data_IF_861362167756
#
_entry.id   IF_861362167756
#
_cell.length_a   1.000
_cell.length_b   1.000
_cell.length_c   1.000
_cell.angle_alpha   90.00
_cell.angle_beta   90.00
_cell.angle_gamma   90.00
#
_symmetry.space_group_name_H-M   'P 1'
#
loop_
_entity.id
_entity.type
_entity.pdbx_description
1 polymer ?
#
# COMPACT_ATOMS: atom_id res chain seq x y z
N UNK A 1 48.38 -1.64 6.47
CA UNK A 1 47.25 -0.79 6.84
C UNK A 1 46.05 -0.93 6.13
N UNK A 2 44.96 -1.48 6.42
CA UNK A 2 43.29 -0.72 6.25
C UNK A 2 43.21 -0.71 4.64
N UNK A 3 43.07 -1.56 3.48
CA UNK A 3 42.27 -1.53 2.86
C UNK A 3 41.91 -0.73 1.79
N UNK A 4 41.51 -1.24 0.60
CA UNK A 4 41.45 -0.27 -0.85
C UNK A 4 40.34 -0.34 -1.29
N UNK A 5 39.86 1.15 -1.61
CA UNK A 5 38.30 1.13 -2.08
C UNK A 5 38.29 1.38 -3.20
N UNK A 6 37.32 0.03 -3.46
CA UNK A 6 37.38 -0.13 -5.31
C UNK A 6 36.41 0.98 -6.20
N UNK A 7 37.33 1.17 -7.10
CA UNK A 7 36.74 2.12 -8.03
C UNK A 7 35.41 1.88 -8.42
N UNK A 8 34.37 2.80 -8.68
CA UNK A 8 33.14 2.71 -9.22
C UNK A 8 33.29 2.21 -10.73
N UNK A 9 32.42 0.71 -10.78
CA UNK A 9 32.20 0.12 -11.96
C UNK A 9 31.16 0.94 -12.78
N UNK A 10 30.88 2.08 -13.14
CA UNK A 10 30.10 2.14 -13.99
C UNK A 10 29.68 1.16 -15.14
N UNK A 11 28.44 0.40 -15.00
CA UNK A 11 27.91 -0.39 -15.98
C UNK A 11 26.62 0.52 -17.13
N UNK A 12 26.40 0.38 -18.16
CA UNK A 12 25.85 0.89 -18.67
C UNK A 12 26.21 2.36 -19.28
N UNK A 13 26.08 2.48 -20.99
CA UNK A 13 26.32 3.63 -21.24
C UNK A 13 24.72 4.51 -21.28
N UNK A 14 24.92 5.93 -20.65
CA UNK A 14 24.20 7.06 -20.61
C UNK A 14 23.15 7.55 -21.52
N UNK A 15 22.55 6.82 -21.90
CA UNK A 15 21.67 7.45 -23.25
C UNK A 15 21.55 9.21 -22.82
N UNK A 16 22.06 9.98 -23.70
CA UNK A 16 22.63 11.21 -23.95
C UNK A 16 20.88 12.13 -23.62
N UNK A 17 19.58 11.86 -23.88
CA UNK A 17 18.36 12.76 -23.50
C UNK A 17 17.73 12.88 -23.01
N UNK A 18 17.89 11.60 -21.83
CA UNK A 18 16.76 11.68 -20.48
C UNK A 18 17.32 11.30 -19.27
N UNK A 19 18.28 12.43 -18.47
CA UNK A 19 18.33 12.20 -17.71
C UNK A 19 17.86 12.10 -16.67
N UNK A 20 16.22 11.82 -16.84
CA UNK A 20 15.60 12.42 -15.15
C UNK A 20 14.30 11.60 -15.81
N UNK A 21 14.18 10.50 -14.60
CA UNK A 21 13.22 9.61 -14.79
C UNK A 21 11.88 10.34 -14.44
N UNK A 22 10.51 10.13 -15.23
CA UNK A 22 9.62 10.81 -15.39
C UNK A 22 9.57 10.88 -13.72
N UNK A 23 9.44 11.56 -12.96
CA UNK A 23 8.32 11.86 -12.13
C UNK A 23 7.04 11.66 -12.23
N UNK A 24 6.18 11.26 -11.75
CA UNK A 24 4.66 11.18 -11.22
C UNK A 24 4.19 12.72 -10.80
N UNK A 25 4.62 13.34 -11.59
CA UNK A 25 4.18 15.12 -10.88
C UNK A 25 3.05 15.35 -10.71
N UNK A 26 1.76 14.66 -11.80
CA UNK A 26 0.59 15.13 -11.34
C UNK A 26 -0.17 13.45 -11.48
N UNK A 27 -0.42 13.92 -9.45
CA UNK A 27 -1.71 13.32 -9.21
C UNK A 27 -3.26 13.45 -9.59
N UNK A 28 -2.73 14.03 -10.98
CA UNK A 28 -4.25 14.54 -11.69
C UNK A 28 -5.28 13.03 -12.41
N UNK A 29 -6.21 12.89 -11.98
CA UNK A 29 -6.95 12.18 -12.37
C UNK A 29 -8.90 11.86 -11.94
N UNK A 30 -9.24 11.08 -12.21
CA UNK A 30 -10.83 11.40 -12.10
C UNK A 30 -11.54 9.97 -10.91
N UNK A 31 -12.48 10.19 -10.39
CA UNK A 31 -13.01 9.44 -9.82
C UNK A 31 -14.15 8.44 -10.84
N UNK A 32 -13.99 7.26 -11.11
CA UNK A 32 -15.15 6.60 -11.76
C UNK A 32 -15.60 5.99 -10.72
N UNK A 33 -16.72 7.14 -10.05
CA UNK A 33 -17.31 6.57 -9.03
C UNK A 33 -18.93 5.62 -9.75
N UNK A 34 -18.89 4.62 -8.93
CA UNK A 34 -19.45 3.30 -9.29
C UNK A 34 -20.21 3.62 -7.77
N UNK A 35 -21.51 3.74 -7.51
CA UNK A 35 -22.69 3.64 -6.34
C UNK A 35 -22.27 2.54 -5.89
N UNK A 36 -22.68 0.99 -6.65
CA UNK A 36 -22.52 -0.21 -6.25
C UNK A 36 -21.06 -0.48 -5.73
N UNK A 37 -20.30 -0.05 -6.78
CA UNK A 37 -18.73 -0.08 -5.75
C UNK A 37 -18.41 0.46 -4.13
N UNK A 38 -19.00 1.34 -4.37
CA UNK A 38 -18.87 2.58 -2.95
C UNK A 38 -19.38 1.54 -1.59
N UNK A 39 -21.06 1.27 -2.33
CA UNK A 39 -21.48 0.87 -1.20
C UNK A 39 -21.26 -1.35 -0.77
N UNK A 40 -20.40 -1.97 -1.67
CA UNK A 40 -19.65 -2.70 -1.54
C UNK A 40 -18.77 -2.82 -0.56
N UNK A 41 -18.20 -1.72 -0.80
CA UNK A 41 -16.31 -0.97 -0.18
C UNK A 41 -17.03 -0.60 1.18
N UNK A 42 -17.90 0.28 1.29
CA UNK A 42 -18.39 0.01 2.82
C UNK A 42 -18.79 -0.48 3.89
N UNK A 43 -19.56 -1.94 2.63
CA UNK A 43 -20.04 -3.30 3.74
C UNK A 43 -18.76 -3.86 4.39
N UNK A 44 -17.65 -4.04 3.28
CA UNK A 44 -16.27 -4.99 3.24
C UNK A 44 -15.69 -3.82 4.54
N UNK A 45 -15.58 -2.87 4.48
CA UNK A 45 -14.82 -1.99 5.38
C UNK A 45 -15.75 -2.38 6.77
N UNK A 46 -16.70 -2.22 6.88
CA UNK A 46 -17.51 -2.53 7.97
C UNK A 46 -17.25 -3.78 8.77
N UNK A 47 -17.39 -4.77 8.04
CA UNK A 47 -17.31 -6.51 8.26
C UNK A 47 -15.48 -6.77 8.16
N UNK A 48 -14.30 -5.87 8.19
CA UNK A 48 -12.92 -5.91 8.33
C UNK A 48 -12.43 -4.65 9.11
N UNK A 49 -13.54 -4.26 10.30
CA UNK A 49 -12.95 -3.25 10.87
C UNK A 49 -12.28 -2.23 10.39
N UNK A 50 -12.18 -1.83 9.07
CA UNK A 50 -11.67 -0.53 9.08
C UNK A 50 -12.85 0.44 8.85
N UNK A 51 -12.22 1.90 9.84
CA UNK A 51 -13.67 2.58 10.13
C UNK A 51 -12.64 3.86 9.83
N UNK A 52 -13.53 4.99 9.56
CA UNK A 52 -13.73 6.51 9.84
C UNK A 52 -14.09 7.04 11.41
N UNK A 53 -13.56 7.57 12.15
CA UNK A 53 -14.34 8.54 13.74
C UNK A 53 -15.11 9.36 13.17
N UNK A 54 -15.37 9.24 11.98
CA UNK A 54 -16.59 10.45 11.39
C UNK A 54 -16.34 11.94 11.51
N UNK A 55 -15.01 11.87 11.26
CA UNK A 55 -14.29 13.35 11.64
C UNK A 55 -14.07 13.73 10.31
N UNK A 56 -13.77 12.93 9.31
CA UNK A 56 -13.57 13.24 7.66
C UNK A 56 -14.68 12.88 6.87
N UNK A 57 -14.44 13.55 5.50
CA UNK A 57 -15.62 13.10 4.41
C UNK A 57 -14.41 12.75 3.43
N UNK A 58 -14.64 11.94 2.33
CA UNK A 58 -13.93 11.55 1.11
C UNK A 58 -14.83 12.53 0.07
N UNK A 59 -13.99 13.50 -0.42
CA UNK A 59 -14.25 14.48 -1.63
C UNK A 59 -12.97 14.19 -2.68
N UNK A 60 -13.65 14.60 -3.81
CA UNK A 60 -12.75 15.17 -4.93
C UNK A 60 -12.69 16.34 -5.56
N UNK A 61 -11.38 17.34 -6.37
CA UNK A 61 -10.78 18.12 -6.06
C UNK A 61 -10.46 17.82 -7.17
N UNK A 62 -10.00 19.39 -8.24
CA UNK A 62 -9.45 19.23 -9.41
C UNK A 62 -7.99 18.76 -9.61
N UNK A 63 -7.39 18.10 -8.08
CA UNK A 63 -5.81 18.04 -8.33
C UNK A 63 -6.14 16.59 -7.52
N UNK A 64 -7.09 15.84 -7.05
CA UNK A 64 -7.54 14.30 -6.56
C UNK A 64 -8.58 14.19 -6.46
N UNK A 65 -8.87 12.40 -7.73
CA UNK A 65 -9.84 11.52 -7.90
C UNK A 65 -10.60 11.57 -6.34
N UNK A 66 -9.71 11.45 -5.29
CA UNK A 66 -9.99 11.53 -3.95
C UNK A 66 -9.26 12.26 -3.11
N UNK A 67 -9.76 12.52 -2.01
CA UNK A 67 -9.15 13.10 -0.99
C UNK A 67 -10.18 13.10 0.43
N UNK A 68 -9.45 12.88 1.57
CA UNK A 68 -9.69 13.09 3.27
C UNK A 68 -9.98 14.83 3.12
N UNK A 69 -10.69 15.23 3.61
CA UNK A 69 -11.01 16.47 4.18
C UNK A 69 -11.50 16.62 5.73
N UNK A 70 -10.94 17.15 6.49
CA UNK A 70 -11.69 17.54 7.72
C UNK A 70 -13.48 17.83 7.36
N UNK A 71 -14.14 17.19 8.63
CA UNK A 71 -15.26 17.54 8.92
C UNK A 71 -15.39 18.58 9.79
N UNK A 72 -14.93 18.46 10.80
CA UNK A 72 -14.53 19.04 12.09
C UNK A 72 -12.93 19.54 12.28
N UNK A 73 -13.03 20.45 13.05
CA UNK A 73 -11.86 20.60 14.11
C UNK A 73 -11.18 19.28 15.31
N UNK A 74 -9.86 18.80 14.29
CA UNK A 74 -8.99 17.57 14.99
C UNK A 74 -7.39 17.87 15.73
N UNK A 75 -7.46 17.41 16.93
CA UNK A 75 -6.74 17.67 17.73
C UNK A 75 -5.62 17.01 17.60
N UNK A 76 -4.46 17.43 17.80
CA UNK A 76 -2.87 16.80 17.54
C UNK A 76 -3.61 14.80 18.72
N UNK A 77 -2.85 14.23 18.13
CA UNK A 77 -3.07 12.78 18.18
C UNK A 77 -4.52 12.09 17.77
N UNK A 78 -5.27 12.84 17.85
CA UNK A 78 -6.85 12.14 17.38
C UNK A 78 -6.67 10.84 16.25
N UNK A 79 -7.51 10.13 16.09
CA UNK A 79 -7.73 9.24 15.27
C UNK A 79 -8.50 9.69 14.23
N UNK A 80 -7.89 9.21 13.11
CA UNK A 80 -9.07 9.68 11.85
C UNK A 80 -9.46 8.45 10.96
N UNK A 81 -8.58 7.22 11.08
CA UNK A 81 -9.11 6.28 10.47
C UNK A 81 -8.32 4.87 11.35
N UNK A 82 -8.72 3.89 11.86
CA UNK A 82 -8.63 3.02 12.28
C UNK A 82 -8.57 2.01 11.16
N UNK A 83 -7.57 0.76 11.90
CA UNK A 83 -7.93 -0.72 10.45
C UNK A 83 -6.98 -1.71 10.80
N UNK A 84 -7.29 -3.03 11.20
CA UNK A 84 -6.44 -3.59 11.81
C UNK A 84 -5.30 -4.24 10.15
N UNK A 85 -4.36 -5.10 10.17
CA UNK A 85 -3.61 -5.22 9.68
C UNK A 85 -3.95 -6.43 9.12
N UNK A 86 -5.16 -7.36 8.90
CA UNK A 86 -5.64 -8.25 8.11
C UNK A 86 -6.82 -7.43 7.17
N UNK A 87 -6.93 -5.93 7.13
CA UNK A 87 -7.43 -5.19 6.24
C UNK A 87 -6.74 -4.52 5.24
N UNK A 88 -5.28 -4.50 5.21
CA UNK A 88 -4.29 -4.22 4.77
C UNK A 88 -3.62 -4.97 3.10
N UNK A 89 -3.72 -4.43 2.08
CA UNK A 89 -2.94 -5.59 1.28
C UNK A 89 -1.43 -4.72 0.54
N UNK A 90 -1.13 -6.05 0.15
CA UNK A 90 0.95 -5.62 0.08
C UNK A 90 1.19 -6.73 -0.72
N UNK A 91 2.24 -6.97 -0.85
CA UNK A 91 3.26 -8.16 -2.15
C UNK A 91 3.11 -9.45 -0.76
N UNK A 92 3.30 -9.38 0.64
CA UNK A 92 3.02 -10.73 1.02
C UNK A 92 1.79 -11.22 1.57
N UNK A 93 0.64 -10.31 0.95
CA UNK A 93 -0.58 -10.78 1.40
C UNK A 93 -0.96 -11.24 -0.10
N UNK A 94 -0.54 -10.85 -0.81
CA UNK A 94 -0.50 -11.50 -2.40
C UNK A 94 0.39 -12.88 -2.79
N UNK A 95 1.76 -12.78 -1.98
CA UNK A 95 2.37 -14.26 -2.19
C UNK A 95 1.56 -15.43 -0.90
N UNK A 96 1.14 -14.60 -0.29
CA UNK A 96 0.06 -15.70 0.87
C UNK A 96 -1.38 -16.71 -0.44
N UNK A 97 -1.89 -15.51 -0.83
CA UNK A 97 -2.99 -15.71 -1.60
C UNK A 97 -2.83 -16.81 -3.09
N UNK A 98 -1.49 -16.02 -3.84
CA UNK A 98 -1.04 -17.24 -4.48
C UNK A 98 -0.51 -18.14 -4.36
N UNK A 99 0.16 -18.94 -2.95
CA UNK A 99 0.60 -20.12 -2.98
C UNK A 99 -0.15 -20.71 -1.31
N UNK A 100 -1.66 -20.39 -1.30
CA UNK A 100 -2.83 -20.81 -0.46
C UNK A 100 -2.08 -20.95 0.77
N UNK A 101 -1.24 -20.36 1.27
CA UNK A 101 -1.02 -20.06 2.51
C UNK A 101 -1.90 -19.63 3.15
N UNK A 102 -2.89 -19.16 2.97
CA UNK A 102 -4.00 -18.84 4.18
C UNK A 102 -5.15 -19.52 4.74
N UNK A 103 -4.22 -20.53 4.80
CA UNK A 103 -4.71 -21.19 6.60
C UNK A 103 -5.98 -22.05 6.51
N UNK A 104 -6.48 -21.81 5.65
CA UNK A 104 -8.08 -23.07 5.67
C UNK A 104 -8.47 -23.35 3.96
N UNK A 105 -8.29 -24.04 4.08
CA UNK A 105 -8.46 -25.02 2.44
C UNK A 105 -8.31 -24.24 1.06
N UNK A 106 -7.99 -22.99 1.08
CA UNK A 106 -8.27 -21.74 -0.16
C UNK A 106 -7.52 -23.03 -1.63
N UNK A 107 -8.20 -23.34 -2.51
CA UNK A 107 -7.76 -23.66 -3.72
C UNK A 107 -6.46 -22.61 -4.39
N UNK A 108 -5.58 -23.46 -4.21
CA UNK A 108 -4.01 -23.10 -5.03
C UNK A 108 -4.17 -22.44 -6.06
N UNK A 109 -4.76 -21.49 -6.44
CA UNK A 109 -3.92 -20.39 -7.40
C UNK A 109 -2.96 -20.63 -8.15
N UNK A 110 -1.97 -21.70 -8.53
CA UNK A 110 -0.90 -21.50 -9.00
C UNK A 110 -0.21 -21.34 -10.19
N UNK A 111 -1.86 -20.46 -11.20
CA UNK A 111 -1.86 -20.15 -12.21
C UNK A 111 -1.56 -18.55 -12.76
N UNK A 112 -1.10 -18.17 -11.39
CA UNK A 112 -0.11 -17.08 -11.93
C UNK A 112 1.10 -17.04 -13.01
N UNK A 113 0.99 -16.25 -14.04
CA UNK A 113 1.95 -17.04 -14.93
C UNK A 113 3.50 -16.40 -15.11
N UNK A 114 3.35 -15.79 -14.02
CA UNK A 114 5.12 -14.85 -13.75
C UNK A 114 5.76 -15.83 -12.29
N UNK A 115 6.99 -16.62 -13.11
CA UNK A 115 7.30 -17.71 -12.19
C UNK A 115 8.01 -16.01 -11.30
N UNK A 116 7.47 -15.95 -10.43
CA UNK A 116 8.17 -14.76 -9.02
C UNK A 116 9.10 -15.28 -8.39
N UNK A 117 10.12 -14.86 -8.08
CA UNK A 117 11.44 -15.35 -7.39
C UNK A 117 10.98 -14.11 -6.14
N UNK A 118 10.67 -14.86 -5.26
CA UNK A 118 10.21 -14.04 -3.97
C UNK A 118 11.22 -14.22 -3.24
N UNK A 119 12.47 -14.98 -3.31
CA UNK A 119 13.63 -15.00 -2.59
C UNK A 119 14.52 -13.15 -2.83
N UNK A 120 13.83 -13.02 -3.73
CA UNK A 120 14.78 -11.55 -4.59
C UNK A 120 13.80 -10.76 -4.57
N UNK A 121 12.79 -10.31 -4.21
CA UNK A 121 11.48 -9.86 -4.43
C UNK A 121 11.76 -8.36 -4.99
N UNK A 122 12.41 -7.75 -4.38
CA UNK A 122 12.79 -6.29 -4.86
C UNK A 122 13.75 -5.92 -6.07
N UNK A 123 13.89 -7.24 -6.95
CA UNK A 123 14.67 -7.26 -8.11
C UNK A 123 13.92 -6.71 -8.91
N UNK A 124 14.79 -5.48 -9.79
CA UNK A 124 14.23 -4.94 -10.71
C UNK A 124 13.42 -5.89 -12.05
N UNK A 125 12.84 -5.54 -12.46
CA UNK A 125 12.46 -6.52 -13.54
C UNK A 125 13.61 -6.19 -15.04
N UNK A 126 14.01 -7.01 -15.31
CA UNK A 126 15.09 -6.49 -16.69
C UNK A 126 14.94 -5.90 -17.61
N UNK A 127 13.09 -6.60 -18.15
CA UNK A 127 12.73 -5.80 -19.64
C UNK A 127 11.58 -4.44 -18.81
N UNK A 128 11.35 -3.96 -17.55
CA UNK A 128 10.72 -3.13 -17.03
C UNK A 128 11.10 -2.14 -16.18
N UNK A 129 11.99 -1.28 -16.17
CA UNK A 129 13.41 -0.98 -14.84
C UNK A 129 12.77 -0.52 -13.88
N UNK A 130 11.51 0.66 -14.43
CA UNK A 130 10.45 1.43 -13.51
C UNK A 130 10.44 0.71 -12.14
N UNK A 131 9.72 -0.91 -12.46
CA UNK A 131 9.28 -1.82 -11.69
C UNK A 131 9.97 -2.89 -11.05
N UNK A 132 9.98 -3.22 -9.74
CA UNK A 132 10.75 -4.27 -9.15
C UNK A 132 9.17 -5.78 -9.52
N UNK A 133 9.91 -6.60 -9.56
CA UNK A 133 9.22 -8.17 -9.60
C UNK A 133 7.92 -8.00 -8.61
N UNK A 134 8.20 -7.83 -7.40
CA UNK A 134 7.41 -7.43 -6.00
C UNK A 134 5.64 -6.35 -6.63
N UNK A 135 6.73 -5.63 -7.25
CA UNK A 135 5.46 -4.37 -7.72
C UNK A 135 4.55 -4.86 -8.99
N UNK A 136 5.15 -5.44 -9.83
CA UNK A 136 4.75 -6.15 -11.11
C UNK A 136 3.44 -7.16 -10.39
N UNK A 137 4.20 -8.01 -9.56
CA UNK A 137 3.19 -9.20 -9.20
C UNK A 137 1.67 -8.65 -8.44
N UNK A 138 2.26 -7.55 -8.44
CA UNK A 138 0.94 -6.94 -6.82
C UNK A 138 0.41 -6.33 -7.48
N UNK A 139 0.56 -5.57 -8.70
CA UNK A 139 -0.15 -5.26 -9.94
C UNK A 139 -0.85 -6.08 -10.95
N UNK A 140 -0.32 -6.94 -11.41
CA UNK A 140 -1.11 -7.90 -12.23
C UNK A 140 -2.11 -9.07 -11.36
N UNK A 141 -1.58 -9.61 -9.49
CA UNK A 141 -2.47 -9.95 -9.01
C UNK A 141 -3.86 -9.13 -8.76
N UNK A 142 -3.80 -7.41 -8.14
CA UNK A 142 -4.69 -6.77 -8.31
C UNK A 142 -5.30 -6.94 -9.86
N UNK A 143 -5.44 -6.86 -11.06
CA UNK A 143 -6.12 -7.06 -12.17
C UNK A 143 -6.96 -8.46 -12.01
N UNK A 144 -6.11 -9.60 -11.45
CA UNK A 144 -6.62 -10.47 -11.46
C UNK A 144 -7.88 -10.86 -10.35
N UNK A 145 -7.75 -10.40 -9.39
CA UNK A 145 -8.41 -9.78 -8.46
C UNK A 145 -9.74 -9.00 -8.79
N UNK A 146 -9.61 -7.87 -9.49
CA UNK A 146 -11.07 -7.42 -10.32
C UNK A 146 -11.45 -7.80 -11.30
N UNK A 147 -10.85 -8.96 -12.11
CA UNK A 147 -11.41 -9.55 -13.20
C UNK A 147 -12.29 -11.02 -12.68
N UNK A 148 -11.43 -11.70 -12.09
CA UNK A 148 -11.69 -13.03 -11.44
C UNK A 148 -12.67 -13.35 -9.94
N UNK A 149 -12.90 -11.64 -9.50
CA UNK A 149 -13.62 -11.68 -8.11
C UNK A 149 -12.94 -12.46 -7.21
N UNK A 150 -12.08 -13.43 -7.13
CA UNK A 150 -11.80 -14.57 -6.12
C UNK A 150 -10.97 -14.40 -4.70
N UNK A 151 -10.67 -12.95 -4.35
CA UNK A 151 -10.15 -12.79 -3.07
C UNK A 151 -11.50 -11.97 -2.49
N UNK A 152 -10.93 -11.93 -0.91
CA UNK A 152 -12.02 -11.15 -0.15
C UNK A 152 -11.87 -9.74 -0.60
N UNK A 153 -10.60 -9.60 -0.97
CA UNK A 153 -10.27 -7.60 -1.11
C UNK A 153 -10.99 -7.07 -2.35
N UNK A 154 -11.85 -8.18 -2.80
CA UNK A 154 -12.50 -7.72 -4.47
C UNK A 154 -12.98 -6.46 -4.42
N UNK A 155 -14.03 -5.86 -3.27
CA UNK A 155 -14.46 -4.83 -2.85
C UNK A 155 -13.50 -3.85 -2.46
N UNK A 156 -12.49 -3.83 -1.75
CA UNK A 156 -11.29 -2.71 -1.81
C UNK A 156 -10.55 -2.78 -2.85
N UNK A 157 -10.01 -3.79 -4.28
CA UNK A 157 -9.64 -3.45 -5.08
C UNK A 157 -10.48 -2.66 -6.32
N UNK A 158 -11.73 -2.82 -6.25
CA UNK A 158 -12.43 -1.99 -7.23
C UNK A 158 -12.59 -0.94 -6.85
N UNK A 159 -12.81 -0.64 -5.24
CA UNK A 159 -12.57 0.69 -4.94
C UNK A 159 -11.21 1.18 -5.44
N UNK A 160 -10.52 1.18 -5.21
CA UNK A 160 -9.31 1.50 -5.49
C UNK A 160 -8.92 1.54 -6.76
N UNK A 161 -9.60 1.15 -7.89
CA UNK A 161 -9.59 1.07 -9.66
C UNK A 161 -10.25 2.05 -9.79
N UNK A 162 -11.43 2.24 -9.40
CA UNK A 162 -12.15 3.44 -9.79
C UNK A 162 -11.15 4.83 -9.46
N UNK A 163 -10.20 4.92 -8.71
CA UNK A 163 -9.66 6.38 -8.05
C UNK A 163 -8.13 5.96 -9.97
N UNK A 164 -8.30 6.57 -10.57
CA UNK A 164 -7.22 7.14 -11.91
C UNK A 164 -6.02 7.93 -11.50
N UNK A 165 -6.11 8.42 -10.51
CA UNK A 165 -4.60 9.31 -10.20
C UNK A 165 -3.43 8.89 -10.27
N UNK A 166 -2.75 9.36 -11.16
CA UNK A 166 -1.04 8.69 -12.17
C UNK A 166 -1.04 7.77 -13.03
N UNK A 167 -2.47 7.08 -13.40
CA UNK A 167 -2.36 6.56 -14.52
C UNK A 167 -1.63 6.35 -15.62
N UNK A 168 -1.78 7.77 -16.30
CA UNK A 168 -1.20 8.53 -17.23
C UNK A 168 0.19 8.60 -17.23
N UNK A 169 0.54 8.82 -15.79
CA UNK A 169 2.11 9.31 -15.63
C UNK A 169 2.60 7.90 -15.76
N UNK A 170 2.50 6.65 -15.09
CA UNK A 170 2.39 5.22 -15.22
C UNK A 170 2.60 4.67 -16.71
N UNK A 171 1.49 4.94 -17.09
CA UNK A 171 1.09 4.21 -18.65
C UNK A 171 2.42 4.89 -19.63
N UNK A 172 2.15 6.25 -19.38
CA UNK A 172 3.60 7.13 -20.46
C UNK A 172 4.94 6.81 -19.98
N UNK A 173 5.42 6.31 -18.63
CA UNK A 173 7.07 5.83 -18.50
C UNK A 173 6.84 4.51 -18.72
N UNK A 174 6.04 3.56 -18.49
CA UNK A 174 6.28 2.33 -19.03
C UNK A 174 6.41 2.20 -20.80
N UNK A 175 5.32 3.15 -21.54
CA UNK A 175 5.21 3.36 -22.96
C UNK A 175 6.99 3.88 -23.22
N UNK A 176 8.01 4.08 -22.84
CA UNK A 176 9.27 5.34 -22.65
C UNK A 176 10.03 4.24 -22.40
N UNK A 177 9.99 3.20 -21.52
CA UNK A 177 10.84 2.11 -21.03
C UNK A 177 10.64 0.53 -22.30
N UNK A 178 9.71 0.36 -22.87
CA UNK A 178 9.01 -0.26 -23.89
C UNK A 178 9.99 -0.27 -24.87
N UNK A 179 10.66 0.74 -25.13
CA UNK A 179 12.27 0.52 -26.43
C UNK A 179 12.69 -0.68 -26.96
N UNK A 180 13.70 -0.84 -26.74
CA UNK A 180 14.78 -2.33 -27.66
C UNK A 180 13.65 -3.87 -27.31
N UNK A 181 13.22 -4.08 -25.76
CA UNK A 181 12.74 -5.19 -25.27
C UNK A 181 11.27 -5.36 -25.12
N UNK A 182 10.56 -4.08 -26.02
CA UNK A 182 9.11 -3.95 -26.46
C UNK A 182 8.42 -5.57 -26.29
N UNK A 183 9.14 -6.71 -26.80
CA UNK A 183 8.56 -7.74 -26.74
C UNK A 183 8.22 -8.84 -25.50
N UNK A 184 9.27 -8.18 -24.46
CA UNK A 184 8.99 -9.00 -23.70
C UNK A 184 8.07 -8.51 -22.70
N UNK A 185 7.75 -7.32 -22.30
CA UNK A 185 6.87 -6.11 -21.90
C UNK A 185 5.49 -6.90 -22.13
N UNK A 186 5.46 -6.76 -23.58
CA UNK A 186 4.15 -7.65 -24.07
C UNK A 186 3.98 -8.45 -23.99
N UNK A 187 4.98 -9.57 -23.98
CA UNK A 187 4.52 -10.98 -23.80
C UNK A 187 4.18 -11.25 -22.11
N UNK A 188 4.70 -10.51 -21.28
CA UNK A 188 4.48 -10.78 -20.16
C UNK A 188 3.09 -10.41 -19.38
N UNK A 189 2.93 -9.20 -19.75
CA UNK A 189 1.58 -8.32 -20.06
C UNK A 189 0.78 -9.48 -20.35
N UNK A 190 0.42 -10.01 -21.63
CA UNK A 190 0.16 -10.95 -22.65
C UNK A 190 -0.71 -12.03 -21.58
N UNK A 191 1.02 -12.60 -21.14
CA UNK A 191 0.63 -13.90 -20.09
C UNK A 191 0.07 -13.31 -18.69
N UNK A 192 -0.14 -12.42 -18.12
CA UNK A 192 -0.89 -11.78 -16.91
C UNK A 192 -2.53 -11.83 -17.40
N UNK A 193 -2.69 -11.61 -18.20
CA UNK A 193 -4.13 -11.15 -19.09
C UNK A 193 -4.93 -12.43 -19.42
N UNK A 194 -4.00 -13.43 -19.89
CA UNK A 194 -5.09 -14.50 -20.45
C UNK A 194 -5.82 -15.57 -19.27
N UNK A 195 -5.80 -15.34 -18.37
CA UNK A 195 -6.16 -16.03 -17.21
C UNK A 195 -6.97 -14.68 -16.86
N UNK A 196 -7.01 -13.64 -16.39
CA UNK A 196 -7.60 -12.34 -15.36
C UNK A 196 -8.99 -11.73 -16.34
N UNK A 197 -8.51 -11.53 -17.80
CA UNK A 197 -9.34 -10.24 -18.42
C UNK A 197 -9.77 -10.59 -20.22
N UNK A 198 -10.52 -11.09 -20.83
CA UNK A 198 -10.80 -11.43 -21.94
C UNK A 198 -10.56 -9.62 -22.98
N UNK A 199 -10.70 -8.73 -22.47
CA UNK A 199 -10.30 -7.54 -23.23
C UNK A 199 -8.84 -6.72 -22.80
N UNK A 200 -7.72 -6.98 -23.47
CA UNK A 200 -6.71 -6.46 -23.15
C UNK A 200 -6.24 -5.03 -22.92
N UNK A 201 -7.43 -4.11 -23.39
CA UNK A 201 -7.39 -2.34 -22.85
C UNK A 201 -8.11 -2.34 -21.70
N UNK A 202 -8.56 -3.47 -20.90
CA UNK A 202 -9.64 -3.23 -19.40
C UNK A 202 -8.51 -3.92 -18.56
N UNK A 203 -7.31 -5.04 -19.29
CA UNK A 203 -6.10 -5.08 -18.65
C UNK A 203 -5.25 -3.94 -18.18
N UNK A 204 -4.76 -3.59 -19.22
CA UNK A 204 -3.98 -2.43 -19.24
C UNK A 204 -4.12 -1.45 -18.74
N UNK A 205 -5.46 -1.06 -18.92
CA UNK A 205 -6.23 0.00 -17.67
C UNK A 205 -6.02 -0.22 -16.38
N UNK A 206 -6.64 -1.02 -15.84
CA UNK A 206 -6.52 -1.89 -14.63
C UNK A 206 -4.62 -2.10 -14.14
N UNK A 207 -4.23 -2.52 -14.75
CA UNK A 207 -2.41 -2.58 -14.71
C UNK A 207 -2.02 -1.14 -14.38
N UNK A 208 -2.16 -0.12 -14.93
CA UNK A 208 -1.75 1.36 -14.99
C UNK A 208 -2.16 1.78 -13.88
N UNK A 209 -3.47 1.44 -13.43
CA UNK A 209 -4.33 2.08 -12.34
C UNK A 209 -3.81 1.03 -10.94
N UNK A 210 -3.31 0.32 -11.05
CA UNK A 210 -2.72 -0.84 -10.05
C UNK A 210 -1.25 -0.09 -10.02
N UNK A 211 -0.33 -0.52 -10.60
CA UNK A 211 0.57 0.34 -10.60
C UNK A 211 0.39 1.89 -9.87
N UNK A 212 -0.69 2.84 -10.32
CA UNK A 212 -0.28 4.28 -10.32
C UNK A 212 -0.92 4.24 -8.10
N UNK A 213 -1.73 3.02 -8.05
CA UNK A 213 -2.21 2.75 -6.55
C UNK A 213 -0.31 2.53 -5.79
N UNK A 214 -0.34 1.37 -5.75
CA UNK A 214 0.99 1.21 -5.59
C UNK A 214 1.84 2.13 -4.84
N UNK A 215 2.20 3.04 -6.02
CA UNK A 215 2.70 4.35 -6.28
C UNK A 215 2.57 4.93 -5.79
N UNK A 216 1.27 5.99 -5.95
CA UNK A 216 1.03 7.20 -4.87
C UNK A 216 0.08 7.16 -3.85
N UNK A 217 -0.31 5.39 -3.37
CA UNK A 217 -0.91 5.46 -2.23
C UNK A 217 -0.57 4.38 -1.03
N UNK A 218 0.54 3.84 -1.65
CA UNK A 218 0.62 2.47 -0.77
C UNK A 218 1.78 3.60 0.62
N UNK A 219 1.40 3.41 1.64
CA UNK A 219 2.45 3.49 2.84
C UNK A 219 3.43 2.33 3.18
N UNK A 220 4.74 2.97 3.46
CA UNK A 220 5.33 1.89 4.33
C UNK A 220 5.65 1.10 5.59
N UNK A 221 5.56 0.25 5.94
CA UNK A 221 5.35 -0.19 7.26
C UNK A 221 6.24 -0.71 8.06
N UNK A 222 6.65 -0.10 9.56
CA UNK A 222 7.41 -0.65 10.45
C UNK A 222 7.67 -2.02 10.41
N UNK A 223 9.42 -2.24 10.81
CA UNK A 223 9.23 -4.01 11.07
C UNK A 223 8.58 -4.29 12.02
N UNK A 224 7.91 -3.87 13.09
CA UNK A 224 7.03 -4.47 13.93
C UNK A 224 6.08 -5.39 12.82
N UNK A 225 5.24 -4.33 12.44
CA UNK A 225 3.81 -4.74 11.43
C UNK A 225 4.19 -5.53 10.46
N UNK A 226 5.52 -5.34 9.70
CA UNK A 226 5.78 -7.04 8.94
C UNK A 226 5.41 -8.02 9.12
N UNK A 227 6.01 -8.38 10.47
CA UNK A 227 5.97 -9.21 11.08
C UNK A 227 4.72 -10.63 11.15
N UNK A 228 4.10 -9.52 11.29
CA UNK A 228 2.72 -9.78 11.19
C UNK A 228 1.78 -10.61 9.67
N UNK A 229 2.55 -9.83 8.61
CA UNK A 229 2.25 -10.91 7.44
C UNK A 229 3.49 -11.82 7.00
N UNK A 230 4.22 -11.94 8.25
CA UNK A 230 5.39 -12.97 7.50
C UNK A 230 4.32 -14.78 7.35
N UNK A 231 3.97 -15.13 8.66
CA UNK A 231 3.78 -16.24 8.99
C UNK A 231 2.55 -16.51 7.74
N UNK A 232 3.49 -18.07 7.04
CA UNK A 232 2.84 -18.55 5.83
C UNK A 232 3.92 -18.33 4.59
N UNK A 233 4.83 -17.59 4.67
CA UNK A 233 5.59 -16.57 3.78
C UNK A 233 6.87 -17.39 3.97
N UNK A 234 7.38 -17.88 4.52
CA UNK A 234 8.93 -18.28 5.27
C UNK A 234 9.77 -18.63 3.67
N UNK A 235 9.36 -18.65 2.86
CA UNK A 235 10.41 -18.64 1.40
C UNK A 235 11.24 -17.27 1.55
N UNK A 236 10.54 -15.88 1.86
CA UNK A 236 11.34 -15.07 1.81
C UNK A 236 13.15 -15.35 2.26
N UNK A 237 13.58 -15.27 2.16
CA UNK A 237 15.20 -15.02 2.64
C UNK A 237 15.43 -13.51 3.18
N UNK A 238 14.99 -12.49 2.60
CA UNK A 238 15.12 -11.25 3.39
C UNK A 238 14.71 -11.10 4.87
N UNK A 239 15.75 -10.76 5.96
CA UNK A 239 15.56 -10.02 7.22
C UNK A 239 14.09 -9.36 7.11
N UNK A 240 13.20 -9.05 8.52
CA UNK A 240 12.05 -8.29 8.05
C UNK A 240 12.64 -6.64 8.18
N UNK A 241 14.02 -6.46 8.94
CA UNK A 241 14.32 -5.08 8.99
C UNK A 241 15.39 -4.63 7.88
N UNK A 242 15.11 -5.64 6.67
CA UNK A 242 15.67 -5.04 5.74
C UNK A 242 14.54 -5.24 4.43
N UNK A 243 13.37 -5.41 5.23
CA UNK A 243 12.20 -5.33 4.10
C UNK A 243 11.56 -3.97 3.59
N UNK A 244 11.19 -3.46 1.99
CA UNK A 244 10.48 -2.86 1.97
C UNK A 244 8.95 -3.43 1.74
N UNK A 245 7.84 -2.47 2.58
CA UNK A 245 6.92 -3.32 2.25
C UNK A 245 5.48 -2.44 2.06
N UNK A 246 5.77 -1.47 1.07
CA UNK A 246 4.64 -0.86 0.88
C UNK A 246 3.10 -1.18 0.79
N UNK A 247 2.34 -0.85 1.60
CA UNK A 247 0.94 -1.21 1.88
C UNK A 247 -0.13 -0.40 1.70
N UNK A 248 -1.33 -0.74 1.04
CA UNK A 248 -2.33 -0.15 1.01
C UNK A 248 -3.40 -0.51 1.77
N UNK A 249 -3.72 0.62 2.45
CA UNK A 249 -4.66 0.67 3.51
C UNK A 249 -5.97 1.59 3.38
N UNK A 250 -6.97 0.67 3.35
CA UNK A 250 -8.66 1.23 3.23
C UNK A 250 -8.75 2.34 3.70
N UNK A 251 -9.44 3.33 2.88
CA UNK A 251 -9.52 4.58 3.22
C UNK A 251 -8.24 5.67 3.55
N UNK A 252 -7.24 5.30 4.11
CA UNK A 252 -6.06 6.10 4.03
C UNK A 252 -5.27 5.92 2.66
N UNK A 253 -5.52 5.35 1.73
CA UNK A 253 -5.09 5.31 0.65
C UNK A 253 -5.83 6.36 -0.30
N UNK A 254 -6.70 7.17 0.08
CA UNK A 254 -7.57 8.26 -0.58
C UNK A 254 -6.40 9.58 -0.01
N UNK A 255 -5.74 9.24 0.99
CA UNK A 255 -5.24 11.02 1.57
C UNK A 255 -3.80 11.14 0.60
N UNK A 256 -3.82 12.09 0.13
CA UNK A 256 -2.56 12.74 -0.58
C UNK A 256 -1.14 12.66 -0.41
N UNK A 257 -0.37 11.83 -0.92
CA UNK A 257 1.03 11.69 -0.46
C UNK A 257 1.90 13.42 -0.58
N UNK A 258 2.68 14.23 0.45
CA UNK A 258 3.30 14.93 0.12
C UNK A 258 4.79 15.23 0.39
N UNK A 259 5.67 14.85 -0.44
CA UNK A 259 7.32 14.79 -0.12
C UNK A 259 8.37 15.85 0.42
N UNK A 260 7.40 16.76 0.65
CA UNK A 260 8.08 18.24 0.78
C UNK A 260 8.01 18.67 3.11
N UNK A 261 7.49 17.72 3.43
CA UNK A 261 7.22 17.45 4.83
C UNK A 261 6.03 18.23 5.06
N UNK A 262 5.41 18.37 4.57
CA UNK A 262 3.72 19.46 5.11
C UNK A 262 2.41 19.01 5.54
N UNK A 263 3.13 17.09 5.53
CA UNK A 263 2.18 17.01 5.82
C UNK A 263 1.16 16.58 7.38
N UNK A 264 -0.05 16.94 8.15
CA UNK A 264 -0.75 17.11 8.98
C UNK A 264 -0.80 15.83 8.96
N UNK A 265 -0.90 14.52 8.83
CA UNK A 265 -1.49 13.11 9.48
C UNK A 265 -0.27 12.44 9.23
N UNK A 266 -0.23 11.44 10.11
CA UNK A 266 0.72 10.10 9.81
C UNK A 266 0.29 8.62 10.33
N UNK A 267 0.29 7.98 9.84
CA UNK A 267 -0.01 6.70 9.86
C UNK A 267 1.16 5.78 10.65
N UNK A 268 0.34 5.68 11.95
CA UNK A 268 1.15 4.24 13.07
C UNK A 268 0.47 2.97 13.04
N UNK A 269 1.66 2.24 13.76
CA UNK A 269 1.33 1.00 14.05
C UNK A 269 1.36 0.76 15.81
N UNK A 270 0.18 0.11 16.09
CA UNK A 270 -0.40 -0.07 17.56
C UNK A 270 -0.12 -1.76 18.00
N UNK A 271 0.31 -2.35 18.47
CA UNK A 271 0.61 -3.53 18.66
C UNK A 271 0.03 -3.59 20.39
N UNK A 272 -0.90 -4.66 20.48
CA UNK A 272 -1.22 -4.58 21.94
C UNK A 272 -1.14 -5.83 22.49
N UNK A 273 -0.68 -6.32 23.89
CA UNK A 273 -0.63 -7.62 24.31
C UNK A 273 -2.19 -8.26 24.97
N UNK A 274 -2.47 -6.59 25.83
CA UNK A 274 -3.40 -6.61 26.82
C UNK A 274 -4.70 -6.03 26.63
N UNK A 275 -5.68 -5.78 27.38
CA UNK A 275 -6.40 -5.09 27.28
C UNK A 275 -6.48 -3.50 27.98
N UNK A 276 -5.52 -3.72 28.66
CA UNK A 276 -4.94 -2.52 29.58
C UNK A 276 -4.24 -1.24 28.35
N UNK A 277 -3.19 -2.12 28.12
CA UNK A 277 -2.30 -1.66 26.57
C UNK A 277 -3.43 -1.00 25.81
N UNK A 278 -4.09 -1.72 25.06
CA UNK A 278 -5.33 -1.44 24.30
C UNK A 278 -6.07 -0.46 24.50
N UNK A 279 -6.76 0.00 25.67
CA UNK A 279 -7.39 0.94 25.83
C UNK A 279 -6.56 2.32 26.21
N UNK A 280 -5.30 1.95 26.63
CA UNK A 280 -4.57 3.22 26.67
C UNK A 280 -4.06 3.91 25.97
N UNK A 281 -4.31 3.15 24.80
CA UNK A 281 -3.55 3.49 23.20
C UNK A 281 -5.32 3.85 22.28
N UNK A 282 -6.44 3.73 22.97
CA UNK A 282 -7.67 4.48 22.64
C UNK A 282 -7.78 5.56 23.39
N UNK A 283 -7.88 6.21 24.39
CA UNK A 283 -7.48 7.50 25.08
C UNK A 283 -6.52 7.99 24.70
N UNK A 284 -4.95 7.70 24.18
CA UNK A 284 -3.98 8.26 23.62
C UNK A 284 -4.42 9.15 22.28
N UNK A 285 -4.84 8.44 21.76
CA UNK A 285 -5.51 8.18 19.92
C UNK A 285 -7.33 9.26 20.40
N UNK A 286 -7.65 9.28 21.41
CA UNK A 286 -9.21 10.10 21.48
C UNK A 286 -10.01 9.82 21.02
N UNK A 287 -10.11 8.13 20.98
CA UNK A 287 -11.16 7.36 20.45
C UNK A 287 -12.44 7.70 21.17
N UNK A 288 -13.36 8.26 20.04
CA UNK A 288 -14.83 7.67 20.77
C UNK A 288 -14.90 6.93 22.00
N UNK A 289 -16.24 6.81 22.48
CA UNK A 289 -16.78 5.55 23.42
C UNK A 289 -17.38 4.19 22.30
N UNK A 290 -17.85 4.60 21.39
CA UNK A 290 -18.35 3.55 20.10
C UNK A 290 -17.00 3.27 19.98
N UNK A 291 -15.95 3.56 19.28
CA UNK A 291 -14.36 3.52 18.36
C UNK A 291 -14.24 2.72 19.45
N UNK A 292 -13.86 2.59 20.91
CA UNK A 292 -13.26 2.31 21.66
C UNK A 292 -13.65 0.63 22.08
N UNK A 293 -14.96 1.11 22.67
CA UNK A 293 -15.77 -0.39 22.49
C UNK A 293 -15.39 -1.48 20.99
N UNK A 294 -15.87 -1.03 20.00
CA UNK A 294 -15.17 -1.47 18.69
C UNK A 294 -13.90 -2.03 18.71
N UNK A 295 -12.66 -1.57 19.12
CA UNK A 295 -11.51 -2.08 19.38
C UNK A 295 -11.29 -3.23 20.42
N UNK A 296 -12.43 -3.05 21.20
CA UNK A 296 -12.23 -3.94 22.40
C UNK A 296 -12.69 -5.75 21.57
N UNK A 297 -13.89 -5.28 20.60
CA UNK A 297 -14.56 -6.46 19.53
C UNK A 297 -13.05 -7.13 18.81
N UNK A 298 -12.22 -5.96 18.50
CA UNK A 298 -11.60 -6.68 17.93
C UNK A 298 -10.37 -7.79 18.50
N UNK A 299 -9.69 -7.33 19.97
CA UNK A 299 -9.33 -7.50 20.57
C UNK A 299 -10.03 -9.59 21.08
N UNK A 300 -11.14 -9.01 21.12
CA UNK A 300 -12.19 -10.58 21.46
C UNK A 300 -11.89 -11.62 20.51
N UNK A 301 -11.72 -10.87 18.99
CA UNK A 301 -11.34 -11.73 18.27
C UNK A 301 -10.02 -12.49 18.13
N UNK A 302 -9.18 -11.49 17.85
CA UNK A 302 -7.42 -11.84 18.15
C UNK A 302 -7.40 -13.25 18.87
N UNK A 303 -8.05 -12.77 20.31
CA UNK A 303 -8.17 -14.00 20.81
C UNK A 303 -8.73 -15.03 20.58
N UNK A 304 -9.81 -15.04 20.09
CA UNK A 304 -10.64 -16.15 19.35
C UNK A 304 -9.73 -16.97 18.21
N UNK A 305 -8.98 -16.47 18.06
CA UNK A 305 -8.02 -17.28 16.63
C UNK A 305 -6.95 -17.18 17.91
N UNK A 306 -6.54 -17.53 18.56
CA UNK A 306 -5.10 -17.96 19.41
C UNK A 306 -4.06 -16.96 19.15
N UNK A 307 -3.97 -15.68 18.55
CA UNK A 307 -3.17 -14.90 18.38
C UNK A 307 -2.77 -14.36 19.55
N UNK A 308 -3.02 -14.02 20.57
CA UNK A 308 -3.09 -13.81 21.82
C UNK A 308 -2.53 -12.35 22.15
N UNK A 309 -0.97 -11.66 21.09
CA UNK A 309 -1.38 -10.18 20.87
C UNK A 309 -2.68 -9.62 19.80
N UNK A 310 -2.80 -8.46 19.20
CA UNK A 310 -2.98 -7.69 18.38
C UNK A 310 -2.45 -6.58 17.62
N UNK A 311 -2.77 -5.95 16.79
CA UNK A 311 -2.67 -4.58 16.52
C UNK A 311 -3.26 -4.12 15.39
N UNK A 312 -3.54 -2.51 15.11
CA UNK A 312 -3.81 -2.25 14.26
C UNK A 312 -3.21 -0.75 14.19
N UNK A 313 -3.41 -0.58 12.65
CA UNK A 313 -2.98 1.02 12.19
C UNK A 313 -3.47 1.97 12.63
N UNK A 314 -3.68 3.40 12.88
CA UNK A 314 -3.98 4.79 12.85
C UNK A 314 -3.69 5.44 11.83
N UNK A 315 -4.37 6.05 10.94
CA UNK A 315 -4.17 7.40 10.50
C UNK A 315 -4.67 8.50 11.86
N UNK A 316 -3.57 9.36 12.10
CA UNK A 316 -3.85 10.26 12.90
C UNK A 316 -3.33 12.06 12.73
N UNK A 317 -4.11 12.87 13.09
CA UNK A 317 -3.82 14.72 13.03
C UNK A 317 -2.15 14.23 13.85
N UNK A 318 -1.29 14.96 12.61
CA UNK A 318 0.30 15.31 13.90
C UNK A 318 -0.08 16.29 14.48
N UNK A 319 -0.49 17.76 13.82
CA UNK A 319 -1.25 18.99 14.36
C UNK A 319 -2.75 19.21 14.68
N UNK A 320 -3.42 20.38 14.70
CA UNK A 320 -4.82 20.91 14.71
C UNK A 320 -4.66 20.82 13.63
N UNK A 321 -5.82 20.20 12.91
CA UNK A 321 -6.60 20.63 11.72
C UNK A 321 -7.78 21.15 11.35
N UNK A 322 -8.16 21.75 11.14
CA UNK A 322 -9.23 23.03 11.06
C UNK A 322 -10.49 22.24 10.11
N UNK A 323 -11.81 22.36 10.76
CA UNK A 323 -13.16 22.10 9.68
C UNK A 323 -12.59 22.31 7.99
N UNK A 324 -12.30 21.27 7.19
CA UNK A 324 -12.32 21.73 5.96
C UNK A 324 -11.06 22.03 5.93
N UNK A 325 -10.11 21.83 5.91
CA UNK A 325 -9.01 21.25 5.45
C UNK A 325 -8.77 20.01 4.89
N UNK A 326 -7.80 19.88 3.89
CA UNK A 326 -7.19 18.63 3.61
C UNK A 326 -6.89 17.91 4.44
N UNK A 327 -6.32 16.47 4.17
CA UNK A 327 -5.75 15.34 4.64
C UNK A 327 -4.38 15.24 3.95
N UNK A 328 -2.97 15.13 4.33
CA UNK A 328 -2.12 15.05 3.89
C UNK A 328 -1.28 13.63 4.81
N UNK A 329 -0.68 12.94 3.94
CA UNK A 329 0.45 12.37 4.71
C UNK A 329 1.77 12.66 4.14
N UNK A 330 2.96 12.00 4.26
CA UNK A 330 4.40 11.89 4.34
C UNK A 330 4.60 11.12 2.92
N UNK A 331 4.64 11.45 1.90
CA UNK A 331 5.47 11.24 0.59
C UNK A 331 6.89 10.03 0.71
N UNK A 332 6.84 8.57 0.40
CA UNK A 332 8.31 8.23 0.51
C UNK A 332 8.88 8.57 -0.95
N UNK A 333 10.00 9.11 -1.18
CA UNK A 333 10.84 9.90 -2.13
C UNK A 333 11.13 8.19 -2.91
N UNK A 334 10.20 7.78 -4.16
CA UNK A 334 10.20 6.83 -4.73
C UNK A 334 11.48 6.41 -6.36
N UNK A 335 12.30 7.41 -6.12
CA UNK A 335 13.05 7.83 -7.39
C UNK A 335 14.67 7.26 -6.46
N UNK A 336 14.54 6.90 -5.22
CA UNK A 336 15.23 6.35 -4.96
C UNK A 336 16.16 4.85 -5.01
N UNK A 337 17.12 4.97 -5.29
CA UNK A 337 17.98 3.34 -4.74
C UNK A 337 17.27 2.91 -3.59
N UNK A 338 17.22 1.22 -3.95
CA UNK A 338 16.68 0.36 -2.82
C UNK A 338 17.05 0.60 -1.48
N UNK A 339 19.15 0.96 -0.98
CA UNK A 339 19.01 1.83 0.06
C UNK A 339 18.82 3.30 0.63
N UNK A 340 17.85 3.87 -0.10
CA UNK A 340 16.86 5.52 -0.03
C UNK A 340 15.65 4.53 0.34
N UNK A 341 14.87 3.77 0.17
CA UNK A 341 13.83 3.08 0.53
C UNK A 341 13.48 2.34 1.86
N UNK A 342 14.85 1.76 2.10
CA UNK A 342 15.29 1.35 3.25
C UNK A 342 15.45 2.18 4.49
N UNK A 343 16.09 3.56 3.88
CA UNK A 343 16.51 4.39 4.98
C UNK A 343 15.10 5.48 5.11
N UNK A 344 14.18 5.51 4.41
CA UNK A 344 12.89 5.85 4.71
C UNK A 344 12.46 4.97 5.59
N UNK A 345 11.89 3.48 5.89
CA UNK A 345 11.69 2.76 6.76
C UNK A 345 12.56 2.98 8.02
N UNK A 346 13.57 3.16 7.75
CA UNK A 346 14.67 3.40 9.41
C UNK A 346 14.43 4.08 9.90
N UNK A 347 13.93 5.42 9.07
CA UNK A 347 13.63 6.88 9.32
C UNK A 347 12.08 6.88 9.91
N UNK A 348 10.96 6.33 9.96
CA UNK A 348 9.63 6.02 10.06
C UNK A 348 10.16 5.46 11.55
N UNK A 349 10.51 3.83 11.95
CA UNK A 349 11.48 3.15 12.92
C UNK A 349 11.79 4.48 14.01
N UNK A 350 12.75 5.25 13.48
CA UNK A 350 13.35 6.16 14.34
C UNK A 350 12.28 7.73 14.82
N UNK A 351 11.42 7.76 13.94
CA UNK A 351 10.64 8.58 14.60
C UNK A 351 9.36 8.32 15.48
N UNK A 352 9.14 6.95 14.96
CA UNK A 352 8.16 6.57 15.90
C UNK A 352 9.15 6.31 17.51
N UNK A 353 10.29 6.16 17.34
CA UNK A 353 11.28 5.78 19.15
C UNK A 353 11.17 6.87 19.53
N UNK A 354 11.22 8.08 18.99
CA UNK A 354 11.97 9.65 19.63
C UNK A 354 10.26 10.07 20.22
N UNK A 355 9.17 9.55 18.95
CA UNK A 355 7.86 10.25 19.80
C UNK A 355 7.32 9.49 20.93
N UNK A 356 7.39 8.32 21.34
CA UNK A 356 7.54 7.07 22.59
C UNK A 356 8.20 7.69 23.62
N UNK A 357 9.34 8.04 23.56
CA UNK A 357 10.29 8.55 25.02
C UNK A 357 9.54 10.33 25.50
#
# INVERSE_FOLDING_TARGET
MLRPSSLCRVAFPVHRDTTKTPRLVKEVGSWLYKRETVESFRAWCKANNVRGSGNVKVVSTMHYARCLRAARHLRPGQAIITLPHTACFNFLVVAKEMYGVSGKGGTVSHNFPLEVNWMNYDERCSFLRSASMSELTTAGWMCRIASLEESRFTPYIHWLLEDTRGRDGVANGVSRERGEESGLVDHYFSEMATDACEDPEEFLENLFRSFAALHLRAVPIESAAIRLFLPGTNFFKAKVDEMFVPTLMPLIDAVPQLEDGLHNTAVEYFPFSDEETLLKQCKDLVLSEGGTNEMRELRRRCLAQEQGAGAFFALRALCPIEEGDYLYVRGVPKLGAPEQESMTVRVMEANRLLNNE
#
